data_IF_475781066842
#
_entry.id   IF_475781066842
#
_cell.length_a   1.000
_cell.length_b   1.000
_cell.length_c   1.000
_cell.angle_alpha   90.00
_cell.angle_beta   90.00
_cell.angle_gamma   90.00
#
_symmetry.space_group_name_H-M   'P 1'
#
loop_
_entity.id
_entity.type
_entity.pdbx_description
1 polymer ?
#
# COMPACT_ATOMS: atom_id res chain seq x y z
N UNK A 1 4.79 26.53 -9.24
CA UNK A 1 3.77 25.49 -9.87
C UNK A 1 4.29 24.38 -9.09
N UNK A 2 3.63 23.52 -8.40
CA UNK A 2 3.99 22.09 -7.73
C UNK A 2 3.97 20.87 -9.16
N UNK A 3 5.05 19.97 -9.56
CA UNK A 3 4.31 19.04 -10.32
C UNK A 3 3.51 17.88 -9.92
N UNK A 4 2.63 17.46 -10.88
CA UNK A 4 1.44 16.99 -10.99
C UNK A 4 1.55 15.27 -11.75
N UNK A 5 0.44 14.69 -10.95
CA UNK A 5 0.66 13.03 -11.21
C UNK A 5 -0.10 12.63 -12.43
N UNK A 6 -0.27 12.01 -13.01
CA UNK A 6 -0.90 11.75 -14.81
C UNK A 6 -2.43 11.88 -14.00
N UNK A 7 -3.16 11.32 -12.95
CA UNK A 7 -3.81 11.31 -12.33
C UNK A 7 -4.33 13.15 -11.90
N UNK A 8 -3.62 13.86 -12.31
CA UNK A 8 -4.37 15.36 -11.64
C UNK A 8 -3.41 15.30 -10.37
N UNK A 9 -3.20 14.86 -9.21
CA UNK A 9 -2.87 15.08 -7.38
C UNK A 9 -1.33 16.08 -7.97
N UNK A 10 -1.32 17.12 -7.47
CA UNK A 10 -0.36 17.48 -7.44
C UNK A 10 0.65 16.73 -6.26
N UNK A 11 2.14 16.87 -5.93
CA UNK A 11 3.16 16.37 -5.63
C UNK A 11 2.86 17.43 -4.51
N UNK A 12 3.05 17.23 -2.91
CA UNK A 12 3.14 17.89 -1.93
C UNK A 12 4.41 18.36 -1.35
N UNK A 13 5.34 18.01 -1.28
CA UNK A 13 7.24 17.72 -1.61
C UNK A 13 8.44 17.86 -2.66
N UNK A 14 8.77 18.71 -3.08
CA UNK A 14 9.92 17.97 -4.08
C UNK A 14 11.63 17.82 -3.02
N UNK A 15 11.60 17.15 -3.26
CA UNK A 15 13.33 16.54 -2.65
C UNK A 15 14.50 16.37 -3.84
N UNK A 16 15.53 17.06 -3.18
CA UNK A 16 17.00 17.04 -4.36
C UNK A 16 17.59 15.54 -4.01
N UNK A 17 17.43 14.71 -5.51
CA UNK A 17 17.89 13.57 -5.11
C UNK A 17 19.67 13.43 -4.88
N UNK A 18 20.22 14.65 -5.48
CA UNK A 18 21.86 14.17 -5.03
C UNK A 18 22.34 14.19 -3.25
N UNK A 19 21.17 14.11 -2.18
CA UNK A 19 21.53 13.85 -0.97
C UNK A 19 21.09 12.21 -0.50
N UNK A 20 20.82 11.53 -1.58
CA UNK A 20 20.47 9.94 -1.51
C UNK A 20 22.40 9.98 -1.38
N UNK A 21 22.70 9.92 -2.71
CA UNK A 21 24.13 9.17 -2.77
C UNK A 21 25.06 9.68 -1.57
N UNK A 22 25.09 11.26 -1.70
CA UNK A 22 26.36 11.56 -1.34
C UNK A 22 26.28 11.08 0.77
N UNK A 23 24.98 10.37 0.85
CA UNK A 23 24.81 10.53 2.29
C UNK A 23 24.77 8.79 2.13
N UNK A 24 24.60 8.06 1.21
CA UNK A 24 24.71 6.41 1.05
C UNK A 24 23.49 6.45 1.48
N UNK A 25 22.51 7.14 1.80
CA UNK A 25 20.75 6.26 3.00
C UNK A 25 20.22 5.99 1.51
N UNK A 26 20.48 4.64 1.20
CA UNK A 26 19.71 4.31 -0.13
C UNK A 26 18.30 3.94 0.69
N UNK A 27 17.78 3.86 1.93
CA UNK A 27 16.87 3.41 2.35
C UNK A 27 15.91 4.27 2.28
N UNK A 28 15.57 5.23 2.25
CA UNK A 28 14.93 6.57 1.79
C UNK A 28 13.95 6.73 0.68
N UNK A 29 14.77 5.72 -0.21
CA UNK A 29 14.19 5.73 -1.49
C UNK A 29 13.44 4.37 -1.43
N UNK A 30 13.52 3.22 -1.06
CA UNK A 30 12.85 2.08 -0.65
C UNK A 30 11.84 2.36 -0.08
N UNK A 31 12.05 2.96 1.43
CA UNK A 31 10.76 3.77 2.20
C UNK A 31 9.73 4.04 1.08
N UNK A 32 10.14 5.10 0.15
CA UNK A 32 9.32 5.78 -0.48
C UNK A 32 8.93 5.13 -1.60
N UNK A 33 9.40 3.96 -2.06
CA UNK A 33 8.35 3.37 -2.90
C UNK A 33 7.24 2.16 -2.28
N UNK A 34 8.09 1.91 -0.82
CA UNK A 34 7.14 1.34 -0.15
C UNK A 34 5.99 1.40 0.33
N UNK A 35 6.32 3.15 0.57
CA UNK A 35 5.09 3.95 1.28
C UNK A 35 3.87 4.49 -0.24
N UNK A 36 4.50 4.14 -1.77
CA UNK A 36 3.54 4.29 -2.82
C UNK A 36 3.11 3.49 -3.08
N UNK A 37 3.75 2.14 -2.70
CA UNK A 37 2.66 0.89 -3.04
C UNK A 37 1.49 0.66 -1.85
N UNK A 38 1.89 0.93 -0.56
CA UNK A 38 0.76 1.15 0.66
C UNK A 38 -0.16 2.02 0.33
N UNK A 39 0.26 3.10 -0.34
CA UNK A 39 -0.97 4.45 -0.55
C UNK A 39 -1.79 3.84 -1.54
N UNK A 40 -0.97 3.11 -2.90
CA UNK A 40 -1.77 2.98 -3.98
C UNK A 40 -2.85 1.71 -3.27
N UNK A 41 -2.16 0.53 -2.55
CA UNK A 41 -3.00 -0.39 -2.14
C UNK A 41 -4.37 0.00 -0.97
N UNK A 42 -3.90 1.05 -0.66
CA UNK A 42 -5.09 2.03 0.45
C UNK A 42 -6.52 2.33 -0.31
N UNK A 43 -5.70 3.07 -1.36
CA UNK A 43 -6.96 3.45 -2.56
C UNK A 43 -7.85 2.67 -3.37
N UNK A 44 -7.15 1.61 -3.41
CA UNK A 44 -7.88 0.37 -3.86
C UNK A 44 -9.05 -0.01 -2.99
N UNK A 45 -8.37 0.14 -1.74
CA UNK A 45 -9.29 -0.29 -0.45
C UNK A 45 -10.62 0.51 -0.19
N UNK A 46 -10.32 2.00 -0.56
CA UNK A 46 -10.95 2.88 -0.33
C UNK A 46 -11.81 3.27 -1.44
N UNK A 47 -11.78 2.68 -2.70
CA UNK A 47 -12.56 2.56 -3.84
C UNK A 47 -13.48 1.46 -4.05
N UNK A 48 -12.63 0.40 -2.78
CA UNK A 48 -13.94 -0.79 -2.14
C UNK A 48 -15.08 -0.09 -1.36
N UNK A 49 -14.45 0.70 0.04
CA UNK A 49 -15.43 1.04 0.64
C UNK A 49 -16.87 2.03 0.06
N UNK A 50 -16.74 2.30 -1.23
CA UNK A 50 -17.70 3.33 -1.75
C UNK A 50 -18.42 2.05 -3.03
N UNK A 51 -18.17 1.18 -3.32
CA UNK A 51 -18.91 0.11 -3.69
C UNK A 51 -19.59 -0.56 -3.20
N UNK A 52 -20.89 -0.55 -3.22
CA UNK A 52 -22.18 -1.08 -2.57
C UNK A 52 -22.13 -2.84 -3.25
N UNK A 53 -20.94 -3.50 -2.85
CA UNK A 53 -21.10 -4.43 -3.45
C UNK A 53 -21.24 -5.92 -2.24
N UNK A 54 -21.43 -7.42 -2.99
CA UNK A 54 -21.32 -8.36 -2.05
C UNK A 54 -19.79 -8.11 -1.43
N UNK A 55 -20.29 -8.75 0.14
CA UNK A 55 -19.35 -8.80 1.32
C UNK A 55 -18.09 -9.60 0.88
N UNK A 56 -18.57 -10.82 0.28
CA UNK A 56 -17.92 -12.03 -0.85
C UNK A 56 -16.76 -11.46 -2.01
N UNK A 57 -17.40 -10.26 -2.33
CA UNK A 57 -16.60 -9.70 -3.51
C UNK A 57 -15.29 -9.11 -3.03
N UNK A 58 -15.61 -8.50 -2.55
CA UNK A 58 -14.96 -7.32 -1.47
C UNK A 58 -13.52 -8.33 -0.85
N UNK A 59 -14.06 -9.50 -0.01
CA UNK A 59 -12.62 -10.19 0.25
C UNK A 59 -11.99 -11.17 -0.62
N UNK A 60 -12.61 -10.80 -1.63
CA UNK A 60 -11.66 -11.90 -2.78
C UNK A 60 -10.54 -10.92 -3.53
N UNK A 61 -11.41 -9.66 -3.28
CA UNK A 61 -10.54 -8.49 -3.91
C UNK A 61 -9.20 -8.07 -3.07
N UNK A 62 -9.83 -7.84 -1.63
CA UNK A 62 -8.64 -7.61 -0.96
C UNK A 62 -7.36 -9.08 -0.94
N UNK A 63 -7.91 -10.13 -0.87
CA UNK A 63 -6.79 -10.99 -1.08
C UNK A 63 -5.71 -11.04 -2.24
N UNK A 64 -6.51 -10.69 -3.31
CA UNK A 64 -6.06 -10.33 -4.36
C UNK A 64 -4.90 -9.62 -4.73
N UNK A 65 -5.28 -8.54 -3.62
CA UNK A 65 -4.31 -6.97 -3.40
C UNK A 65 -3.57 -7.26 -2.21
N UNK A 66 -3.57 -8.30 -1.74
CA UNK A 66 -2.30 -8.47 -0.62
C UNK A 66 -1.17 -9.45 -1.33
N UNK A 67 -1.75 -10.14 -1.97
CA UNK A 67 -1.22 -11.82 -2.23
C UNK A 67 -0.44 -12.17 -1.35
N UNK A 68 -0.46 -12.51 -0.24
CA UNK A 68 0.05 -13.37 0.68
C UNK A 68 -0.72 -14.13 1.72
N UNK A 69 -0.47 -15.11 2.08
CA UNK A 69 -1.17 -16.37 2.53
C UNK A 69 -1.77 -16.11 3.91
N UNK A 70 -0.98 -15.58 4.83
CA UNK A 70 -0.94 -15.03 6.52
C UNK A 70 -2.32 -14.12 5.99
N UNK A 71 -2.15 -12.98 5.33
CA UNK A 71 -2.80 -11.88 4.85
C UNK A 71 -4.70 -12.67 4.71
N UNK A 72 -4.67 -13.38 3.69
CA UNK A 72 -5.40 -14.21 3.09
C UNK A 72 -6.47 -14.98 4.21
N UNK A 73 -5.46 -15.91 5.16
CA UNK A 73 -6.25 -16.80 6.03
C UNK A 73 -6.52 -15.29 7.08
N UNK A 74 -6.10 -14.40 7.70
CA UNK A 74 -6.46 -13.33 8.32
C UNK A 74 -7.99 -12.91 7.88
N UNK A 75 -7.91 -12.63 6.67
CA UNK A 75 -9.05 -11.96 6.04
C UNK A 75 -10.32 -13.26 5.78
N UNK A 76 -9.90 -14.40 5.92
CA UNK A 76 -10.96 -15.34 6.10
C UNK A 76 -11.51 -15.95 7.58
N UNK A 77 -11.12 -14.69 8.72
CA UNK A 77 -11.38 -15.22 10.09
C UNK A 77 -12.07 -14.00 10.34
N UNK A 78 -12.00 -13.16 9.75
CA UNK A 78 -13.16 -11.62 9.73
C UNK A 78 -14.29 -12.04 10.10
N UNK A 79 -15.26 -11.12 10.46
CA UNK A 79 -16.68 -11.35 10.52
C UNK A 79 -17.54 -10.01 9.46
N UNK A 80 -18.18 -9.96 8.85
CA UNK A 80 -18.65 -9.01 7.62
C UNK A 80 -18.66 -7.24 8.71
N UNK A 81 -18.16 -7.12 10.05
CA UNK A 81 -18.36 -5.49 10.85
C UNK A 81 -16.98 -5.49 10.48
N UNK A 82 -15.75 -6.57 11.16
CA UNK A 82 -14.73 -6.74 11.17
C UNK A 82 -14.07 -6.16 9.78
N UNK A 83 -14.55 -6.63 8.90
CA UNK A 83 -13.95 -6.50 7.43
C UNK A 83 -13.87 -5.03 7.07
N UNK A 84 -15.63 -4.53 7.50
CA UNK A 84 -15.75 -3.17 7.05
C UNK A 84 -14.92 -2.39 7.68
N UNK A 85 -14.87 -2.40 9.04
CA UNK A 85 -13.85 -1.78 9.80
C UNK A 85 -12.07 -2.05 9.38
N UNK A 86 -11.98 -3.11 9.19
CA UNK A 86 -10.85 -3.45 8.47
C UNK A 86 -10.54 -2.92 6.74
N UNK A 87 -11.69 -2.51 6.22
CA UNK A 87 -11.60 -1.70 4.78
C UNK A 87 -11.37 0.01 5.41
N UNK A 88 -12.03 0.43 6.25
CA UNK A 88 -12.77 1.84 6.97
C UNK A 88 -11.04 2.23 7.42
N UNK A 89 -10.57 1.30 8.09
CA UNK A 89 -8.50 1.51 8.87
C UNK A 89 -7.75 1.81 7.95
N UNK A 90 -7.95 0.95 6.57
CA UNK A 90 -6.99 0.97 5.31
C UNK A 90 -6.99 1.58 4.34
N UNK A 91 -8.41 2.32 4.32
CA UNK A 91 -8.76 2.59 2.97
C UNK A 91 -7.43 4.16 2.86
N UNK A 92 -7.19 4.65 3.68
CA UNK A 92 -5.81 5.83 3.53
C UNK A 92 -4.44 5.34 3.43
N UNK A 93 -4.42 4.05 3.17
CA UNK A 93 -3.23 3.67 2.63
C UNK A 93 -3.00 2.39 4.29
N UNK A 94 -2.38 1.71 3.46
CA UNK A 94 -1.74 0.15 4.21
C UNK A 94 -0.60 -0.06 4.84
N UNK A 95 -0.91 0.15 6.00
CA UNK A 95 0.08 -0.49 7.28
C UNK A 95 1.07 -1.39 7.08
N UNK A 96 2.10 -0.73 6.58
CA UNK A 96 3.82 -2.04 5.97
C UNK A 96 4.63 -1.51 7.35
N UNK A 97 5.02 -2.89 8.07
CA UNK A 97 6.20 -3.38 9.21
C UNK A 97 7.27 -3.80 8.61
N UNK A 98 8.27 -2.98 8.17
CA UNK A 98 9.33 -3.35 8.31
C UNK A 98 10.42 -3.73 9.34
N UNK A 99 10.74 -5.14 9.79
CA UNK A 99 11.67 -5.25 11.28
C UNK A 99 13.38 -4.71 10.42
N UNK A 100 14.13 -3.57 11.60
CA UNK A 100 15.69 -3.28 11.18
C UNK A 100 16.00 -4.46 10.86
N UNK A 101 16.58 -5.32 11.05
CA UNK A 101 17.45 -5.97 10.46
C UNK A 101 16.73 -7.48 9.78
N UNK A 102 15.33 -7.90 9.72
CA UNK A 102 14.72 -8.02 8.53
C UNK A 102 13.43 -7.69 7.92
N UNK A 103 14.18 -6.34 7.35
CA UNK A 103 13.07 -5.64 6.69
C UNK A 103 12.99 -6.06 4.98
N UNK A 104 11.67 -5.41 4.53
CA UNK A 104 11.82 -6.31 3.07
C UNK A 104 12.58 -5.84 1.97
N UNK A 105 12.69 -7.11 1.24
CA UNK A 105 13.74 -7.09 0.01
C UNK A 105 13.40 -6.46 -0.67
N UNK A 106 14.80 -6.20 -1.70
CA UNK A 106 14.20 -5.49 -3.04
C UNK A 106 12.78 -5.90 -4.33
N UNK A 107 12.68 -7.36 -4.25
CA UNK A 107 12.03 -8.07 -4.91
C UNK A 107 10.89 -8.22 -4.06
N UNK A 108 10.48 -8.23 -2.50
CA UNK A 108 9.12 -8.02 -1.98
C UNK A 108 8.31 -6.58 -2.17
N UNK A 109 9.28 -5.30 -2.55
CA UNK A 109 8.87 -4.30 -3.12
C UNK A 109 8.37 -4.30 -4.25
N UNK A 110 9.23 -4.96 -4.98
CA UNK A 110 8.84 -4.93 -6.41
C UNK A 110 7.40 -5.86 -6.92
N UNK A 111 7.06 -6.39 -5.71
CA UNK A 111 5.76 -7.27 -5.92
C UNK A 111 4.96 -6.49 -5.16
N UNK A 112 5.31 -6.16 -4.09
CA UNK A 112 4.10 -4.86 -3.87
C UNK A 112 3.63 -4.11 -4.57
N UNK A 113 4.48 -3.53 -5.32
CA UNK A 113 4.17 -1.87 -6.39
C UNK A 113 3.33 -3.00 -7.35
N UNK A 114 3.92 -3.70 -7.66
CA UNK A 114 2.93 -4.49 -9.00
C UNK A 114 1.39 -4.94 -8.91
N UNK A 115 1.38 -5.35 -7.57
CA UNK A 115 0.00 -5.65 -7.14
C UNK A 115 -0.77 -4.45 -6.75
N UNK A 116 -0.47 -3.31 -5.91
CA UNK A 116 -0.75 -1.76 -5.90
C UNK A 116 -1.03 -1.51 -7.50
N UNK A 117 -0.40 -1.68 -8.51
CA UNK A 117 -0.68 -0.49 -9.34
C UNK A 117 0.01 0.19 -9.95
#
# INVERSE_FOLDING_TARGET
DMPYLPDGRPVEIVLNPLGVPSRMNVGQVLETHLGWAAHNLGFQIGEMRDASGAVKKLRERIKESFADANINALIDQLDEGELQRFIDDNANGVRIATPVFDGAREADIHTMLTTAG
#
